data_IF_239202369178
#
_entry.id   IF_239202369178
#
_cell.length_a   1.000
_cell.length_b   1.000
_cell.length_c   1.000
_cell.angle_alpha   90.00
_cell.angle_beta   90.00
_cell.angle_gamma   90.00
#
_symmetry.space_group_name_H-M   'P 1'
#
loop_
_entity.id
_entity.type
_entity.pdbx_description
1 polymer ?
#
# COMPACT_ATOMS: atom_id res chain seq x y z
N UNK A 1 -10.20 -14.08 -7.55
CA UNK A 1 -9.17 -12.62 -6.91
C UNK A 1 -10.00 -11.42 -7.72
N UNK A 2 -11.13 -11.01 -7.14
CA UNK A 2 -11.55 -9.81 -8.09
C UNK A 2 -11.17 -8.82 -7.81
N UNK A 3 -10.75 -8.16 -8.56
CA UNK A 3 -9.54 -7.05 -8.99
C UNK A 3 -10.40 -5.71 -9.38
N UNK A 4 -11.80 -5.59 -8.00
CA UNK A 4 -12.62 -4.36 -8.45
C UNK A 4 -12.02 -3.38 -7.75
N UNK A 5 -10.91 -2.82 -7.18
CA UNK A 5 -9.91 -1.84 -7.01
C UNK A 5 -8.70 -1.35 -8.16
N UNK A 6 -10.00 0.02 -8.65
CA UNK A 6 -9.35 0.65 -9.83
C UNK A 6 -8.01 0.65 -10.30
N UNK A 7 -6.79 0.75 -9.42
CA UNK A 7 -5.61 0.74 -9.53
C UNK A 7 -4.97 -0.80 -9.43
N UNK A 8 -5.43 -1.72 -9.30
CA UNK A 8 -5.42 -3.26 -9.31
C UNK A 8 -5.54 -3.32 -10.47
N UNK A 9 -6.64 -2.99 -11.47
CA UNK A 9 -7.02 -3.72 -12.45
C UNK A 9 -6.37 -3.10 -13.59
N UNK A 10 -5.82 -1.54 -13.28
CA UNK A 10 -5.33 -0.80 -14.16
C UNK A 10 -3.66 -1.28 -14.09
N UNK A 11 -3.04 -2.07 -13.28
CA UNK A 11 -1.67 -1.96 -13.36
C UNK A 11 -1.73 -3.95 -12.87
N UNK A 12 -2.56 -4.41 -13.49
CA UNK A 12 -2.16 -5.79 -13.74
C UNK A 12 -1.03 -6.42 -13.57
N UNK A 13 -0.35 -5.89 -14.77
CA UNK A 13 1.14 -6.42 -14.52
C UNK A 13 1.93 -6.75 -13.49
N UNK A 14 1.81 -5.56 -12.83
CA UNK A 14 2.23 -4.83 -11.46
C UNK A 14 2.07 -6.18 -10.20
N UNK A 15 0.46 -6.36 -10.54
CA UNK A 15 0.18 -7.16 -9.23
C UNK A 15 0.47 -8.74 -9.74
N UNK A 16 0.83 -9.04 -10.83
CA UNK A 16 1.71 -10.18 -11.11
C UNK A 16 3.02 -10.38 -10.59
N UNK A 17 3.28 -9.19 -11.22
CA UNK A 17 5.20 -9.38 -10.88
C UNK A 17 5.49 -8.91 -9.23
N UNK A 18 4.52 -8.44 -8.44
CA UNK A 18 4.34 -8.31 -6.78
C UNK A 18 3.84 -10.06 -6.39
N UNK A 19 2.93 -10.57 -6.97
CA UNK A 19 2.88 -12.15 -6.50
C UNK A 19 4.08 -13.19 -6.74
N UNK A 20 4.98 -12.69 -5.99
CA UNK A 20 5.81 -13.82 -5.09
C UNK A 20 5.56 -14.95 -4.64
N UNK A 21 5.88 -16.34 -3.92
CA UNK A 21 5.69 -16.68 -2.90
C UNK A 21 6.01 -15.59 -1.73
N UNK A 22 4.80 -15.95 -0.79
CA UNK A 22 5.05 -15.25 0.14
C UNK A 22 4.34 -14.30 0.37
N UNK A 23 4.07 -13.39 -0.77
CA UNK A 23 3.66 -11.70 -1.01
C UNK A 23 1.99 -11.94 -1.23
N UNK A 24 1.49 -11.24 -0.48
CA UNK A 24 -0.01 -11.09 -0.04
C UNK A 24 -0.04 -9.46 -1.22
N UNK A 25 -1.13 -9.63 -1.94
CA UNK A 25 -1.25 -8.49 -2.57
C UNK A 25 -3.09 -7.68 -2.01
N UNK A 26 -3.60 -6.71 -1.13
CA UNK A 26 -4.51 -6.53 -0.69
C UNK A 26 -5.66 -5.78 -1.51
N UNK A 27 -5.93 -6.20 -2.55
CA UNK A 27 -7.13 -4.60 -3.43
C UNK A 27 -7.93 -3.73 -2.33
N UNK A 28 -7.36 -2.37 -2.33
CA UNK A 28 -8.35 -1.71 -1.74
C UNK A 28 -9.82 -1.80 -2.02
N UNK A 29 -11.35 -1.68 -1.47
CA UNK A 29 -12.79 -1.66 -2.18
C UNK A 29 -13.13 -0.63 -1.43
N UNK A 30 -12.89 0.08 -0.35
CA UNK A 30 -13.48 1.50 -0.39
C UNK A 30 -12.81 2.70 -0.89
N UNK A 31 -13.37 3.84 -0.44
CA UNK A 31 -13.57 4.84 -1.35
C UNK A 31 -13.46 5.31 -2.46
N UNK A 32 -12.63 5.98 -2.86
CA UNK A 32 -12.30 6.35 -4.68
C UNK A 32 -11.39 4.77 -5.47
N UNK A 33 -11.10 4.00 -4.26
CA UNK A 33 -9.98 2.75 -4.79
C UNK A 33 -8.65 2.89 -5.68
N UNK A 34 -8.00 4.17 -5.17
CA UNK A 34 -7.47 4.59 -5.97
C UNK A 34 -5.86 4.34 -4.40
N UNK A 35 -4.68 4.93 -4.77
CA UNK A 35 -3.58 4.93 -4.09
C UNK A 35 -3.58 6.03 -2.66
N UNK A 36 -4.57 6.93 -2.79
CA UNK A 36 -5.12 7.54 -1.29
C UNK A 36 -5.65 6.66 -0.52
N UNK A 37 -6.73 6.01 -1.07
CA UNK A 37 -7.27 4.77 -0.25
C UNK A 37 -6.46 3.65 0.33
N UNK A 38 -6.12 3.21 -0.35
CA UNK A 38 -4.50 2.26 -0.68
C UNK A 38 -3.53 2.35 1.01
N UNK A 39 -3.04 3.37 0.92
CA UNK A 39 -2.02 4.02 1.95
C UNK A 39 -3.04 4.26 3.12
N UNK A 40 -3.94 4.53 3.08
CA UNK A 40 -5.15 4.75 4.22
C UNK A 40 -5.21 3.57 4.53
N UNK A 41 -5.20 3.03 4.13
CA UNK A 41 -6.05 1.18 5.16
C UNK A 41 -4.47 0.71 5.26
N UNK A 42 -3.66 1.13 4.52
CA UNK A 42 -1.96 0.18 5.13
C UNK A 42 -1.22 1.06 6.10
N UNK A 43 -1.44 2.48 6.20
CA UNK A 43 -1.58 2.75 8.26
C UNK A 43 -2.39 2.51 8.96
N UNK A 44 -3.33 2.30 8.50
CA UNK A 44 -4.60 1.55 9.63
C UNK A 44 -4.11 0.18 9.84
N UNK A 45 -3.43 -0.66 9.14
CA UNK A 45 -3.59 -1.66 9.47
C UNK A 45 -1.62 -1.93 10.37
N UNK A 46 -0.45 -0.81 9.89
CA UNK A 46 0.44 -0.80 10.36
C UNK A 46 0.27 -0.40 11.71
N UNK A 47 -0.86 0.49 11.98
CA UNK A 47 -1.05 0.58 13.54
C UNK A 47 -1.59 -0.15 14.21
N UNK A 48 -2.29 -0.87 13.57
CA UNK A 48 -2.85 -2.34 14.93
C UNK A 48 -2.14 -3.04 14.80
N UNK A 49 -0.20 -3.34 13.85
CA UNK A 49 0.29 -3.84 13.99
C UNK A 49 2.25 -3.94 14.49
N UNK A 50 2.10 -2.49 14.66
CA UNK A 50 3.33 -2.03 15.18
C UNK A 50 4.56 -2.68 16.12
N UNK A 51 4.28 -4.16 16.58
CA UNK A 51 5.10 -4.86 16.96
C UNK A 51 5.93 -5.52 15.99
N UNK A 52 5.20 -5.69 14.76
CA UNK A 52 5.77 -6.99 13.82
C UNK A 52 5.90 -6.58 12.22
N UNK A 53 5.07 -5.13 11.89
CA UNK A 53 4.94 -4.89 10.95
C UNK A 53 5.96 -3.67 10.55
N UNK A 54 6.62 -3.46 9.76
CA UNK A 54 7.47 -2.23 9.67
C UNK A 54 6.53 -1.65 8.59
N UNK A 55 6.44 -0.33 8.31
CA UNK A 55 5.71 0.43 7.20
C UNK A 55 6.96 0.89 6.19
N UNK A 56 6.57 0.31 4.89
CA UNK A 56 7.85 0.84 3.93
C UNK A 56 6.83 1.89 2.94
N UNK A 57 7.31 3.33 3.52
CA UNK A 57 6.76 3.49 2.04
C UNK A 57 7.69 3.81 0.76
N UNK A 58 6.77 4.13 -0.14
CA UNK A 58 8.10 4.33 -1.37
C UNK A 58 7.70 5.98 -2.09
N UNK A 59 7.53 6.72 -1.03
CA UNK A 59 7.24 8.48 -1.81
C UNK A 59 7.60 9.26 -0.45
N UNK A 60 7.85 10.36 -1.05
CA UNK A 60 8.27 11.33 0.17
C UNK A 60 6.31 12.04 0.40
N UNK A 61 5.89 11.91 1.45
CA UNK A 61 4.57 11.38 1.77
C UNK A 61 4.30 11.12 2.99
N UNK A 62 3.44 11.63 3.91
CA UNK A 62 2.74 11.28 5.58
C UNK A 62 3.45 12.25 6.55
N UNK A 63 3.44 11.70 7.65
CA UNK A 63 3.76 12.66 9.03
C UNK A 63 5.70 12.68 8.86
N UNK A 64 6.37 13.84 9.84
CA UNK A 64 7.16 13.81 9.83
C UNK A 64 7.57 12.42 10.95
N UNK A 65 8.82 11.52 10.41
CA UNK A 65 10.26 11.66 9.86
C UNK A 65 10.23 11.50 8.45
N UNK A 66 8.87 10.92 7.99
CA UNK A 66 9.16 9.92 6.43
C UNK A 66 9.37 11.42 5.79
N UNK A 67 9.11 11.87 5.12
CA UNK A 67 9.48 13.27 3.96
C UNK A 67 10.93 13.19 4.42
N UNK A 68 11.20 13.78 5.44
CA UNK A 68 12.76 14.44 6.01
C UNK A 68 13.66 13.35 5.64
N UNK A 69 13.07 11.86 5.81
CA UNK A 69 14.58 10.79 5.77
C UNK A 69 14.04 10.01 4.07
N UNK A 70 13.14 10.56 3.35
CA UNK A 70 13.03 9.80 1.59
C UNK A 70 13.99 11.09 0.88
N UNK A 71 13.71 12.40 1.25
CA UNK A 71 14.02 13.56 0.62
C UNK A 71 15.78 13.35 0.79
N UNK A 72 15.95 13.17 1.51
CA UNK A 72 18.03 13.34 1.88
C UNK A 72 18.48 12.03 1.80
#
# INVERSE_FOLDING_TARGET
MDMDAQDARRQTLNVFRIKMPDTKVVPVESGSKTLKDAVSEAMKDWVRNLATTHFLVGSCFGPHPIPTVIRD
#
